data_IF_325077758747
#
_entry.id   IF_325077758747
#
_cell.length_a   1.000
_cell.length_b   1.000
_cell.length_c   1.000
_cell.angle_alpha   90.00
_cell.angle_beta   90.00
_cell.angle_gamma   90.00
#
_symmetry.space_group_name_H-M   'P 1'
#
loop_
_entity.id
_entity.type
_entity.pdbx_description
1 polymer ?
#
# COMPACT_ATOMS: atom_id res chain seq x y z
N UNK A 1 -16.96 -3.69 -51.13
CA UNK A 1 -16.12 -4.59 -50.04
C UNK A 1 -15.88 -2.80 -49.39
N UNK A 2 -16.87 -2.80 -48.22
CA UNK A 2 -16.54 -1.52 -47.76
C UNK A 2 -15.68 -1.31 -45.85
N UNK A 3 -14.67 -1.39 -46.38
CA UNK A 3 -13.97 -1.26 -45.04
C UNK A 3 -14.23 -0.05 -44.01
N UNK A 4 -14.69 -0.73 -43.03
CA UNK A 4 -15.49 0.12 -41.54
C UNK A 4 -14.56 0.41 -41.08
N UNK A 5 -13.72 1.34 -41.19
CA UNK A 5 -12.66 2.06 -40.32
C UNK A 5 -13.60 2.44 -39.00
N UNK A 6 -13.00 1.61 -37.72
CA UNK A 6 -13.64 1.53 -36.38
C UNK A 6 -12.99 2.84 -35.68
N UNK A 7 -13.35 4.28 -35.93
CA UNK A 7 -12.34 5.29 -35.66
C UNK A 7 -12.38 4.75 -33.88
N UNK A 8 -11.55 5.04 -33.18
CA UNK A 8 -11.26 4.63 -32.34
C UNK A 8 -12.13 5.89 -31.10
N UNK A 9 -13.30 6.40 -30.72
CA UNK A 9 -13.15 7.28 -30.05
C UNK A 9 -12.35 7.63 -28.83
N UNK A 10 -11.54 8.81 -29.07
CA UNK A 10 -10.94 8.97 -27.67
C UNK A 10 -11.40 9.46 -26.96
N UNK A 11 -12.17 8.94 -25.81
CA UNK A 11 -12.71 9.63 -24.65
C UNK A 11 -12.27 10.28 -23.71
N UNK A 12 -12.03 11.36 -23.85
CA UNK A 12 -11.63 12.53 -23.43
C UNK A 12 -11.75 12.94 -21.96
N UNK A 13 -11.37 12.50 -20.64
CA UNK A 13 -11.97 12.64 -19.54
C UNK A 13 -11.40 13.79 -18.76
N UNK A 14 -11.87 14.69 -18.51
CA UNK A 14 -11.63 16.09 -17.83
C UNK A 14 -11.58 15.14 -16.41
N UNK A 15 -10.31 15.54 -15.75
CA UNK A 15 -10.52 15.47 -13.90
C UNK A 15 -9.98 16.80 -13.92
N UNK A 16 -10.47 16.90 -12.30
CA UNK A 16 -9.59 18.45 -11.61
C UNK A 16 -8.22 17.43 -11.43
N UNK A 17 -7.53 18.11 -10.87
CA UNK A 17 -6.38 17.78 -9.92
C UNK A 17 -6.57 17.07 -8.48
N UNK A 18 -7.15 17.92 -8.07
CA UNK A 18 -7.81 16.63 -6.24
C UNK A 18 -8.38 15.14 -7.09
N UNK A 19 -8.85 15.26 -8.05
CA UNK A 19 -10.02 13.68 -8.50
C UNK A 19 -8.18 12.69 -9.01
N UNK A 20 -7.44 13.39 -9.87
CA UNK A 20 -6.28 12.84 -10.36
C UNK A 20 -5.59 12.53 -9.22
N UNK A 21 -5.23 13.61 -7.94
CA UNK A 21 -4.41 12.81 -7.03
C UNK A 21 -4.92 11.66 -6.58
N UNK A 22 -6.20 11.98 -6.20
CA UNK A 22 -6.98 10.57 -5.45
C UNK A 22 -6.79 8.83 -6.28
N UNK A 23 -7.24 9.56 -7.61
CA UNK A 23 -6.62 8.15 -8.56
C UNK A 23 -5.20 7.57 -8.31
N UNK A 24 -4.08 8.63 -8.66
CA UNK A 24 -2.75 8.42 -8.59
C UNK A 24 -2.77 7.64 -7.23
N UNK A 25 -2.94 8.32 -6.02
CA UNK A 25 -2.96 7.66 -4.65
C UNK A 25 -3.75 6.15 -4.53
N UNK A 26 -4.90 6.01 -5.23
CA UNK A 26 -5.33 4.30 -5.16
C UNK A 26 -4.97 3.53 -5.78
N UNK A 27 -3.85 4.00 -7.30
CA UNK A 27 -2.90 2.87 -8.10
C UNK A 27 -1.73 2.83 -7.36
N UNK A 28 -1.27 3.75 -6.69
CA UNK A 28 0.06 3.70 -5.50
C UNK A 28 -0.47 2.80 -4.80
N UNK A 29 -1.54 2.80 -3.97
CA UNK A 29 -1.64 1.82 -3.05
C UNK A 29 -1.86 0.47 -3.11
N UNK A 30 -2.90 0.67 -4.34
CA UNK A 30 -2.83 -0.78 -4.97
C UNK A 30 -1.76 -1.84 -5.50
N UNK A 31 -1.05 -0.76 -6.34
CA UNK A 31 0.47 -1.25 -6.44
C UNK A 31 1.48 -1.95 -5.11
N UNK A 32 1.32 -1.09 -4.46
CA UNK A 32 2.40 -1.20 -2.79
C UNK A 32 1.84 -2.36 -2.28
N UNK A 33 0.40 -2.56 -2.11
CA UNK A 33 -0.29 -3.54 -1.72
C UNK A 33 0.23 -5.28 -2.83
N UNK A 34 -0.12 -4.94 -3.55
CA UNK A 34 0.31 -6.27 -4.64
C UNK A 34 1.90 -6.60 -4.46
N UNK A 35 3.27 -5.59 -4.18
CA UNK A 35 4.37 -5.65 -4.00
C UNK A 35 4.58 -5.97 -2.68
N UNK A 36 3.64 -5.65 -1.77
CA UNK A 36 3.77 -6.14 -0.29
C UNK A 36 3.32 -7.57 -0.18
N UNK A 37 2.46 -7.79 -1.31
CA UNK A 37 2.19 -9.83 -0.98
C UNK A 37 3.43 -10.27 -1.41
N UNK A 38 4.31 -9.86 -2.23
CA UNK A 38 5.72 -10.61 -2.81
C UNK A 38 6.17 -10.95 -2.02
N UNK A 39 6.59 -11.07 -0.50
CA UNK A 39 7.01 -11.94 0.23
C UNK A 39 8.15 -10.57 0.30
N UNK A 40 8.47 -9.54 -0.12
CA UNK A 40 9.85 -8.85 -0.16
C UNK A 40 10.07 -8.49 1.44
N UNK A 41 9.04 -8.47 2.63
CA UNK A 41 9.22 -8.14 4.00
C UNK A 41 10.06 -9.71 5.16
N UNK A 42 10.65 -10.58 4.03
CA UNK A 42 11.21 -11.51 4.79
C UNK A 42 12.86 -10.15 5.58
N UNK A 43 12.40 -10.12 6.28
CA UNK A 43 13.89 -9.57 7.01
C UNK A 43 14.60 -10.82 6.93
N UNK A 44 15.87 -10.49 6.74
CA UNK A 44 16.82 -11.57 7.16
C UNK A 44 16.58 -12.05 8.89
N UNK A 45 16.78 -13.37 8.67
CA UNK A 45 16.88 -13.80 9.99
C UNK A 45 18.46 -13.39 10.68
N UNK A 46 19.36 -12.85 9.88
CA UNK A 46 20.11 -12.06 11.03
C UNK A 46 20.12 -10.22 11.06
N UNK A 47 18.80 -10.29 10.61
CA UNK A 47 18.87 -8.90 10.83
C UNK A 47 18.29 -8.94 12.36
N UNK A 48 18.57 -7.66 12.99
CA UNK A 48 18.61 -7.38 14.51
C UNK A 48 16.79 -6.55 14.97
N UNK A 49 16.45 -6.38 13.68
CA UNK A 49 15.03 -6.20 13.56
C UNK A 49 14.19 -7.55 13.12
N UNK A 50 14.30 -8.82 13.14
CA UNK A 50 13.92 -9.69 12.75
C UNK A 50 12.83 -10.40 14.20
N UNK A 51 13.65 -10.55 14.91
CA UNK A 51 12.93 -11.27 16.07
C UNK A 51 11.98 -9.92 16.37
N UNK A 52 12.27 -8.78 16.55
CA UNK A 52 10.95 -7.67 16.79
C UNK A 52 9.92 -7.64 15.99
N UNK A 53 9.94 -8.17 14.75
CA UNK A 53 8.72 -8.30 13.90
C UNK A 53 8.64 -10.07 14.03
N UNK A 54 9.03 -10.75 14.34
CA UNK A 54 8.34 -12.31 14.76
C UNK A 54 7.42 -11.93 16.25
N UNK A 55 8.32 -10.97 16.96
CA UNK A 55 7.25 -10.90 18.30
C UNK A 55 6.03 -9.71 18.00
N UNK A 56 5.92 -8.95 16.85
CA UNK A 56 5.10 -7.88 16.38
C UNK A 56 3.58 -9.29 15.70
N UNK A 57 3.82 -10.03 15.09
CA UNK A 57 3.44 -11.03 14.52
C UNK A 57 2.53 -11.85 15.79
N UNK A 58 2.95 -12.02 16.47
CA UNK A 58 2.71 -13.05 17.60
C UNK A 58 1.22 -12.22 18.18
N UNK A 59 2.07 -10.79 18.51
CA UNK A 59 0.71 -9.96 19.60
C UNK A 59 0.26 -9.56 18.89
N UNK A 60 0.08 -9.40 17.66
CA UNK A 60 -0.95 -9.23 16.31
C UNK A 60 -2.24 -10.45 16.14
N UNK A 61 -1.85 -12.10 16.73
CA UNK A 61 -2.25 -13.26 16.52
C UNK A 61 -3.23 -13.20 17.53
N UNK A 62 -2.47 -13.25 19.02
CA UNK A 62 -3.04 -12.73 20.23
C UNK A 62 -3.76 -11.84 20.10
N UNK A 63 -4.12 -10.53 19.56
CA UNK A 63 -4.84 -9.50 19.68
C UNK A 63 -4.87 -8.44 20.73
N UNK A 64 -3.31 -8.59 21.15
CA UNK A 64 -2.15 -7.94 22.05
C UNK A 64 -1.51 -7.02 21.31
N UNK A 65 -2.13 -6.37 20.31
CA UNK A 65 -0.72 -5.29 19.78
C UNK A 65 -1.57 -3.91 20.14
N UNK A 66 -0.64 -3.44 20.54
CA UNK A 66 -0.63 -2.21 20.68
C UNK A 66 0.10 -0.97 20.57
N UNK A 67 -0.83 -0.10 19.47
CA UNK A 67 0.02 1.16 19.47
C UNK A 67 -0.11 2.14 19.96
N UNK A 68 1.36 2.80 20.34
CA UNK A 68 1.57 3.91 21.17
C UNK A 68 1.36 4.80 20.94
N UNK A 69 1.07 6.28 20.60
CA UNK A 69 0.93 7.79 19.99
C UNK A 69 2.07 8.12 20.83
N UNK A 70 2.97 8.67 19.90
CA UNK A 70 3.95 9.43 20.16
C UNK A 70 4.11 10.43 21.67
N UNK A 71 3.12 11.21 21.69
CA UNK A 71 2.30 11.99 23.59
C UNK A 71 2.24 10.45 24.44
N UNK A 72 2.15 9.44 24.24
CA UNK A 72 2.28 8.13 25.29
C UNK A 72 3.68 7.99 25.59
N UNK A 73 4.82 7.97 24.41
CA UNK A 73 5.92 7.63 24.90
C UNK A 73 7.31 8.56 25.69
N UNK A 74 6.88 10.03 24.66
CA UNK A 74 7.45 10.94 24.91
C UNK A 74 7.33 12.33 26.08
N UNK A 75 5.82 12.36 26.43
CA UNK A 75 5.60 13.08 27.67
C UNK A 75 6.16 12.55 29.12
N UNK A 76 7.58 12.28 29.14
CA UNK A 76 7.71 12.25 30.63
C UNK A 76 8.51 13.64 31.36
#
# INVERSE_FOLDING_TARGET
MSDSVTETQETTVTLTVEQLEEIIWKVVREELNAFATQDFYNLDKASPLHEDMEDILERKKSDRLRFHIHADVWNK
#
